data_IF_899756466375
#
_entry.id   IF_899756466375
#
_cell.length_a   1.000
_cell.length_b   1.000
_cell.length_c   1.000
_cell.angle_alpha   90.00
_cell.angle_beta   90.00
_cell.angle_gamma   90.00
#
_symmetry.space_group_name_H-M   'P 1'
#
loop_
_entity.id
_entity.type
_entity.pdbx_description
1 polymer ?
#
# COMPACT_ATOMS: atom_id res chain seq x y z
N UNK A 1 0.46 5.17 10.98
CA UNK A 1 -0.21 3.98 11.54
C UNK A 1 -0.43 2.95 10.52
N UNK A 2 -1.01 3.41 9.40
CA UNK A 2 -1.84 2.57 8.21
C UNK A 2 -0.44 1.61 7.78
N UNK A 3 0.34 2.09 7.45
CA UNK A 3 1.71 1.43 6.45
C UNK A 3 2.26 0.51 7.12
N UNK A 4 1.85 -0.34 7.99
CA UNK A 4 2.77 -1.35 9.13
C UNK A 4 2.57 -2.82 8.31
N UNK A 5 3.22 -3.34 7.65
CA UNK A 5 3.21 -4.63 7.21
C UNK A 5 2.90 -5.80 8.16
N UNK A 6 1.70 -6.17 7.63
CA UNK A 6 1.07 -7.69 7.80
C UNK A 6 0.23 -7.01 8.84
N UNK A 7 -0.05 -5.60 9.48
CA UNK A 7 -1.20 -5.49 10.38
C UNK A 7 -2.61 -5.63 9.92
N UNK A 8 -2.73 -6.16 9.03
CA UNK A 8 -4.03 -6.43 8.71
C UNK A 8 -3.98 -7.97 7.71
N UNK A 9 -4.94 -9.08 7.91
CA UNK A 9 -4.61 -10.14 6.63
C UNK A 9 -5.77 -10.06 5.78
N UNK A 10 -6.61 -9.40 6.03
CA UNK A 10 -7.77 -8.84 4.90
C UNK A 10 -8.34 -7.84 4.93
N UNK A 11 -9.27 -7.81 3.71
CA UNK A 11 -10.08 -6.39 3.82
C UNK A 11 -10.79 -6.19 4.87
N UNK A 12 -11.23 -6.96 5.61
CA UNK A 12 -12.38 -7.11 6.71
C UNK A 12 -11.52 -6.73 7.90
N UNK A 13 -10.57 -6.98 8.33
CA UNK A 13 -9.64 -6.75 9.27
C UNK A 13 -9.22 -4.88 8.84
N UNK A 14 -9.27 -4.76 8.02
CA UNK A 14 -8.23 -3.00 7.40
C UNK A 14 -9.63 -2.45 7.69
N UNK A 15 -10.86 -2.53 7.48
CA UNK A 15 -11.99 -2.04 7.24
C UNK A 15 -12.39 -1.69 8.69
N UNK A 16 -12.58 -3.37 9.87
CA UNK A 16 -13.06 -2.64 11.14
C UNK A 16 -12.12 -1.59 11.82
N UNK A 17 -10.54 -1.34 11.62
CA UNK A 17 -10.23 -0.52 12.24
C UNK A 17 -10.47 0.80 11.32
N UNK A 18 -10.83 0.62 10.26
CA UNK A 18 -10.92 2.27 9.57
C UNK A 18 -12.51 2.03 10.06
N UNK A 19 -12.97 2.14 10.38
CA UNK A 19 -14.46 1.96 10.83
C UNK A 19 -14.34 2.21 12.74
N UNK A 20 -13.52 2.00 13.21
CA UNK A 20 -13.22 2.16 14.60
C UNK A 20 -13.30 3.94 15.33
N UNK A 21 -13.13 3.78 16.53
CA UNK A 21 -12.42 5.31 16.94
C UNK A 21 -11.30 5.34 16.67
N UNK A 22 -10.11 4.68 16.23
CA UNK A 22 -9.28 4.76 16.06
C UNK A 22 -8.86 5.67 14.45
N UNK A 23 -9.65 5.69 13.74
CA UNK A 23 -9.51 6.50 12.46
C UNK A 23 -9.68 8.16 12.80
N UNK A 24 -10.72 8.07 13.95
CA UNK A 24 -11.11 9.79 14.18
C UNK A 24 -9.81 9.86 15.11
N UNK A 25 -8.90 9.23 15.75
CA UNK A 25 -7.91 10.08 16.57
C UNK A 25 -6.68 10.22 15.41
N UNK A 26 -6.61 9.43 14.05
CA UNK A 26 -5.76 9.84 13.23
C UNK A 26 -5.91 10.68 12.39
N UNK A 27 -7.13 11.43 12.01
CA UNK A 27 -7.76 12.20 11.23
C UNK A 27 -7.78 13.65 11.83
N UNK A 28 -7.83 13.91 13.32
CA UNK A 28 -7.22 14.34 14.67
C UNK A 28 -6.10 14.63 13.89
N UNK A 29 -5.35 14.15 15.02
CA UNK A 29 -3.98 14.21 14.74
C UNK A 29 -3.29 14.97 13.54
N UNK A 30 -3.78 14.21 12.15
CA UNK A 30 -3.87 14.32 10.32
C UNK A 30 -3.77 15.90 10.57
N UNK A 31 -5.23 16.38 10.71
CA UNK A 31 -5.62 17.73 10.91
C UNK A 31 -4.96 18.52 11.73
N UNK A 32 -4.63 18.10 13.02
CA UNK A 32 -3.27 19.34 13.72
C UNK A 32 -2.17 19.68 13.40
N UNK A 33 -1.97 18.20 12.61
CA UNK A 33 -0.78 18.66 12.15
C UNK A 33 -0.51 19.22 10.72
N UNK A 34 -1.05 19.05 9.79
CA UNK A 34 -1.49 19.43 8.73
C UNK A 34 -1.89 20.37 8.18
N UNK A 35 -2.94 21.00 9.07
CA UNK A 35 -4.79 22.02 9.34
C UNK A 35 -5.21 21.53 8.18
N UNK A 36 -5.32 20.55 7.50
CA UNK A 36 -5.78 19.94 6.50
C UNK A 36 -6.97 19.05 6.94
N UNK A 37 -8.33 19.70 6.47
CA UNK A 37 -9.63 18.49 6.77
C UNK A 37 -9.57 17.01 5.97
N UNK A 38 -9.24 16.15 6.77
CA UNK A 38 -9.94 14.90 5.78
C UNK A 38 -11.06 14.74 6.24
N UNK A 39 -11.67 14.20 5.27
CA UNK A 39 -12.99 14.16 4.37
C UNK A 39 -13.12 12.56 4.50
N UNK A 40 -12.30 11.57 3.75
CA UNK A 40 -12.29 10.02 3.61
C UNK A 40 -11.05 9.23 3.29
N UNK A 41 -11.13 8.23 3.64
CA UNK A 41 -10.11 7.11 3.80
C UNK A 41 -10.20 6.54 2.18
N UNK A 42 -9.87 6.81 1.10
CA UNK A 42 -10.24 5.34 -0.48
C UNK A 42 -9.55 4.98 -0.10
N UNK A 43 -9.91 3.64 -0.27
CA UNK A 43 -9.18 2.36 -0.44
C UNK A 43 -8.38 2.10 -1.81
N UNK A 44 -6.89 1.81 -2.15
CA UNK A 44 -6.24 1.25 -3.13
C UNK A 44 -5.85 -0.55 -3.04
N UNK A 45 -6.27 -0.60 -2.02
CA UNK A 45 -6.16 -1.97 -1.69
C UNK A 45 -4.43 -2.83 -0.85
N UNK A 46 -4.53 -4.16 -1.35
CA UNK A 46 -3.49 -4.95 -0.44
C UNK A 46 -2.31 -4.44 -1.31
N UNK A 47 -0.98 -4.41 -1.21
CA UNK A 47 0.19 -3.94 -1.42
C UNK A 47 0.88 -5.42 -2.32
N UNK A 48 1.53 -5.89 -3.60
CA UNK A 48 1.86 -6.78 -3.90
C UNK A 48 3.11 -6.77 -4.10
N UNK A 49 4.75 -7.69 -3.90
CA UNK A 49 5.48 -7.79 -4.64
C UNK A 49 5.54 -8.08 -6.37
N UNK A 50 6.24 -7.27 -6.88
CA UNK A 50 6.97 -7.63 -8.42
C UNK A 50 8.12 -8.01 -8.56
N UNK A 51 8.98 -8.52 -9.33
CA UNK A 51 9.94 -8.98 -9.34
C UNK A 51 10.73 -9.60 -10.83
N UNK A 52 12.26 -9.89 -11.24
CA UNK A 52 12.35 -10.78 -12.32
C UNK A 52 12.82 -12.21 -12.38
N UNK A 53 12.18 -12.77 -10.72
CA UNK A 53 12.19 -13.74 -10.26
C UNK A 53 10.98 -14.03 -9.24
N UNK A 54 10.89 -15.25 -9.65
CA UNK A 54 10.09 -16.00 -8.16
C UNK A 54 11.01 -15.92 -6.94
N UNK A 55 9.71 -15.11 -5.93
CA UNK A 55 10.15 -15.23 -4.42
C UNK A 55 8.81 -16.09 -3.54
N UNK A 56 9.06 -16.82 -2.99
CA UNK A 56 8.09 -17.79 -2.54
C UNK A 56 8.84 -17.19 -0.85
N UNK A 57 9.72 -17.04 -0.43
CA UNK A 57 10.64 -16.72 0.98
C UNK A 57 10.81 -15.48 0.86
N UNK A 58 11.28 -14.41 2.44
CA UNK A 58 12.35 -13.35 2.77
C UNK A 58 13.50 -14.33 2.46
N UNK A 59 14.10 -15.18 2.19
CA UNK A 59 15.68 -16.02 1.58
C UNK A 59 15.69 -16.06 0.38
N UNK A 60 14.76 -15.65 -0.63
CA UNK A 60 14.75 -15.79 -2.07
C UNK A 60 15.06 -13.92 -2.34
N UNK A 61 14.95 -12.84 -1.33
CA UNK A 61 14.97 -11.41 -1.72
C UNK A 61 16.50 -11.38 -1.17
N UNK A 62 17.39 -12.33 -1.07
CA UNK A 62 19.33 -12.18 -0.56
C UNK A 62 19.17 -11.44 -1.64
N UNK A 63 19.99 -10.58 -2.04
CA UNK A 63 20.86 -9.49 -2.82
C UNK A 63 19.87 -9.02 -4.41
N UNK A 64 18.07 -8.92 -3.84
CA UNK A 64 17.38 -8.31 -4.75
C UNK A 64 17.45 -6.55 -4.14
N UNK A 65 17.44 -5.96 -5.39
CA UNK A 65 17.45 -4.36 -4.77
C UNK A 65 15.91 -3.96 -5.41
N UNK A 66 15.38 -3.73 -4.01
CA UNK A 66 13.94 -3.21 -3.96
C UNK A 66 13.45 -1.95 -3.75
N UNK A 67 13.09 -1.33 -4.88
CA UNK A 67 12.34 0.02 -4.36
C UNK A 67 10.98 0.07 -3.59
N UNK A 68 11.43 0.88 -2.65
CA UNK A 68 10.43 1.20 -1.47
C UNK A 68 10.07 2.90 -1.94
N UNK A 69 9.29 2.94 -0.93
CA UNK A 69 8.62 4.61 -0.78
C UNK A 69 9.52 5.09 0.41
N UNK A 70 9.84 6.63 0.38
CA UNK A 70 10.81 6.47 1.46
C UNK A 70 9.48 6.76 2.69
N UNK A 71 9.72 5.73 3.11
CA UNK A 71 9.26 5.24 4.59
C UNK A 71 9.65 4.25 5.24
N UNK A 72 10.72 4.75 6.33
CA UNK A 72 11.20 4.08 7.22
C UNK A 72 10.68 2.53 7.63
N UNK A 73 9.09 2.68 8.10
CA UNK A 73 9.18 1.17 8.45
C UNK A 73 9.09 0.18 7.06
N UNK A 74 8.60 0.61 5.91
CA UNK A 74 8.69 -0.31 4.68
C UNK A 74 9.96 -0.73 4.85
N UNK A 75 11.05 0.43 4.17
CA UNK A 75 12.11 0.07 4.29
C UNK A 75 13.16 -0.43 5.23
N UNK A 76 12.90 -0.74 6.66
CA UNK A 76 13.16 -1.58 7.39
C UNK A 76 12.85 -3.14 7.60
N UNK A 77 11.73 -3.25 6.98
CA UNK A 77 10.83 -3.93 6.95
C UNK A 77 11.67 -5.18 5.17
N UNK A 78 11.53 -4.37 4.67
CA UNK A 78 12.19 -4.95 3.18
C UNK A 78 13.81 -5.18 3.93
N UNK A 79 14.14 -4.63 4.08
CA UNK A 79 15.41 -5.08 4.86
C UNK A 79 16.09 -6.24 5.68
N UNK A 80 14.70 -6.12 6.59
CA UNK A 80 14.49 -7.44 7.47
C UNK A 80 14.62 -8.71 7.24
N UNK A 81 13.82 -8.73 5.32
CA UNK A 81 13.74 -9.82 4.77
C UNK A 81 14.68 -9.72 3.92
N UNK A 82 15.36 -9.60 3.68
CA UNK A 82 17.16 -9.56 3.48
C UNK A 82 17.39 -9.07 1.80
N UNK A 83 16.38 -8.26 1.20
CA UNK A 83 16.64 -7.44 0.52
C UNK A 83 17.34 -6.10 0.69
N UNK A 84 18.06 -5.84 -0.31
CA UNK A 84 18.75 -3.83 -0.82
C UNK A 84 17.78 -3.37 -1.06
N UNK A 85 17.28 -2.10 -0.05
CA UNK A 85 16.81 -1.70 -0.51
C UNK A 85 16.72 -0.04 -0.94
N UNK A 86 16.10 0.29 -1.68
CA UNK A 86 16.63 1.73 -2.36
C UNK A 86 15.12 2.35 -2.90
N UNK A 87 15.59 3.59 -1.56
CA UNK A 87 14.00 4.54 -1.94
C UNK A 87 14.22 5.11 -3.15
N UNK A 88 13.29 5.44 -4.52
CA UNK A 88 12.87 6.20 -5.17
C UNK A 88 11.77 6.66 -4.82
N UNK A 89 11.42 7.87 -5.45
CA UNK A 89 10.48 8.59 -5.94
C UNK A 89 9.31 7.83 -6.64
N UNK A 90 7.89 7.71 -6.57
CA UNK A 90 6.87 6.99 -7.56
C UNK A 90 7.23 7.38 -8.94
N UNK A 91 7.38 8.34 -9.01
CA UNK A 91 7.59 9.31 -10.82
C UNK A 91 8.42 8.62 -11.22
N UNK A 92 9.43 8.19 -10.77
CA UNK A 92 11.00 7.44 -11.48
C UNK A 92 10.86 6.03 -11.33
N UNK A 93 9.49 5.55 -10.75
CA UNK A 93 9.57 3.70 -10.74
C UNK A 93 9.76 3.47 -11.93
N UNK A 94 9.33 3.67 -12.92
CA UNK A 94 9.24 3.03 -14.71
C UNK A 94 10.74 2.96 -14.79
N UNK A 95 11.18 4.01 -15.08
CA UNK A 95 12.35 4.73 -15.12
C UNK A 95 13.68 3.70 -14.36
N UNK A 96 13.66 3.34 -13.25
CA UNK A 96 14.41 2.89 -12.04
C UNK A 96 14.55 1.36 -12.85
N UNK A 97 13.13 0.85 -12.60
CA UNK A 97 13.21 -0.59 -13.16
C UNK A 97 13.73 -0.71 -14.69
N UNK A 98 13.48 0.42 -15.81
CA UNK A 98 14.03 -0.02 -17.03
C UNK A 98 15.59 -0.02 -17.42
N UNK A 99 15.88 0.82 -16.11
CA UNK A 99 17.62 1.11 -16.23
C UNK A 99 18.03 -0.18 -15.37
N UNK A 100 17.35 -0.91 -15.01
CA UNK A 100 17.59 -2.10 -13.47
C UNK A 100 18.69 -1.28 -12.09
N UNK A 101 18.29 -0.30 -12.12
CA UNK A 101 18.71 0.27 -11.03
C UNK A 101 18.13 -0.30 -10.09
N UNK A 102 16.57 -0.73 -9.90
CA UNK A 102 15.90 -1.89 -9.11
C UNK A 102 15.85 -2.75 -9.76
N UNK A 103 15.63 -4.42 -9.22
CA UNK A 103 15.03 -5.73 -9.73
C UNK A 103 13.83 -5.50 -9.14
N UNK A 104 12.86 -5.38 -8.28
CA UNK A 104 12.19 -5.17 -7.65
C UNK A 104 11.49 -4.23 -7.25
N UNK A 105 9.80 -3.96 -7.16
CA UNK A 105 9.07 -3.04 -6.49
C UNK A 105 7.88 -3.65 -5.92
N UNK A 106 7.33 -2.62 -4.96
CA UNK A 106 5.90 -3.15 -4.30
C UNK A 106 4.99 -1.76 -4.14
N UNK A 107 3.81 -2.51 -4.65
CA UNK A 107 2.47 -1.51 -5.12
C UNK A 107 1.24 -2.01 -5.03
N UNK A 108 0.36 -1.86 -4.63
CA UNK A 108 -1.55 -2.22 -5.22
C UNK A 108 -1.17 -2.70 -6.65
N UNK A 109 -1.87 -3.37 -7.25
CA UNK A 109 -2.21 -3.95 -8.43
C UNK A 109 -3.06 -2.88 -9.44
N UNK A 110 -3.65 -2.06 -8.89
CA UNK A 110 -4.07 -0.95 -9.45
C UNK A 110 -2.87 0.36 -10.44
N UNK A 111 -2.01 0.25 -9.18
CA UNK A 111 -0.71 1.06 -9.75
C UNK A 111 -0.03 0.40 -10.56
N UNK A 112 0.62 -1.28 -10.59
CA UNK A 112 1.12 -1.97 -11.29
C UNK A 112 0.51 -1.67 -13.02
N UNK A 113 -0.75 -1.92 -12.59
CA UNK A 113 -1.22 -1.48 -14.34
C UNK A 113 -1.61 -0.59 -14.79
N UNK A 114 -1.81 0.90 -14.03
CA UNK A 114 -1.66 2.10 -14.51
C UNK A 114 -0.40 2.67 -15.02
N UNK A 115 0.81 2.28 -14.04
CA UNK A 115 1.68 2.74 -14.41
C UNK A 115 2.91 1.59 -15.04
N UNK A 116 2.01 0.66 -15.60
CA UNK A 116 2.61 -0.29 -16.51
C UNK A 116 3.89 -0.78 -16.20
N UNK A 117 4.19 -0.97 -14.44
CA UNK A 117 5.31 -1.65 -13.98
C UNK A 117 5.48 -3.50 -14.34
N UNK A 118 4.28 -3.96 -15.07
CA UNK A 118 4.41 -5.16 -15.34
C UNK A 118 4.82 -5.69 -17.10
N UNK A 119 5.34 -4.21 -17.81
CA UNK A 119 6.31 -4.37 -18.62
C UNK A 119 8.22 -4.73 -18.49
N UNK A 120 7.90 -4.46 -16.88
CA UNK A 120 9.51 -4.70 -16.69
C UNK A 120 9.65 -5.58 -15.69
N UNK A 121 8.57 -5.97 -15.15
CA UNK A 121 8.65 -7.42 -14.10
C UNK A 121 7.75 -8.70 -14.44
N UNK A 122 8.54 -9.69 -14.52
CA UNK A 122 8.39 -11.06 -15.19
C UNK A 122 6.96 -12.53 -14.12
N UNK A 123 7.17 -11.39 -12.55
CA UNK A 123 6.80 -12.10 -11.80
C UNK A 123 5.61 -10.86 -11.11
N UNK A 124 4.53 -10.78 -10.60
CA UNK A 124 3.78 -10.89 -9.56
C UNK A 124 3.60 -11.69 -8.47
N UNK A 125 4.76 -11.60 -7.19
CA UNK A 125 4.10 -12.76 -5.85
C UNK A 125 2.61 -11.84 -5.08
N UNK A 126 1.59 -12.17 -4.90
CA UNK A 126 0.19 -11.95 -3.78
C UNK A 126 1.24 -11.99 -2.35
N UNK A 127 1.99 -11.28 -1.65
CA UNK A 127 2.22 -10.98 -0.61
C UNK A 127 1.32 -10.60 0.29
N UNK A 128 0.41 -9.55 0.21
CA UNK A 128 -0.49 -9.07 0.63
C UNK A 128 0.00 -8.32 1.44
N UNK A 129 1.22 -7.82 1.75
CA UNK A 129 2.33 -7.71 3.09
C UNK A 129 1.94 -6.22 3.84
N UNK A 130 0.72 -5.31 2.92
CA UNK A 130 0.41 -4.02 3.47
C UNK A 130 -1.06 -3.36 2.48
N UNK A 131 -1.46 -3.16 3.46
CA UNK A 131 -3.43 -2.52 3.21
C UNK A 131 -2.85 -1.13 2.82
N UNK A 132 -2.92 -0.10 1.83
CA UNK A 132 -3.42 0.73 1.25
C UNK A 132 -4.58 1.46 1.12
N UNK A 133 -4.59 2.56 1.76
CA UNK A 133 -5.79 4.12 1.76
C UNK A 133 -4.94 4.81 1.34
N UNK A 134 -5.44 6.14 -0.04
CA UNK A 134 -5.25 7.43 0.15
C UNK A 134 -6.53 8.41 0.86
N UNK A 135 -6.27 9.44 1.78
CA UNK A 135 -6.97 10.10 2.37
C UNK A 135 -7.28 11.39 1.54
N UNK A 136 -8.71 11.90 1.54
CA UNK A 136 -8.98 12.57 0.41
C UNK A 136 -9.15 13.80 1.87
N UNK A 137 -8.43 15.04 1.49
CA UNK A 137 -8.34 16.51 2.61
C UNK A 137 -8.49 17.41 1.94
N UNK A 138 -9.54 18.35 2.36
CA UNK A 138 -9.67 19.53 1.47
C UNK A 138 -8.83 20.56 2.35
N UNK A 139 -8.15 21.70 1.71
CA UNK A 139 -7.41 22.68 2.30
C UNK A 139 -8.22 24.03 3.08
N UNK A 140 -7.85 24.40 3.83
CA UNK A 140 -7.81 25.16 5.28
C UNK A 140 -8.69 26.37 4.77
N UNK A 141 -7.71 26.91 3.41
CA UNK A 141 -8.29 27.68 3.20
C UNK A 141 -9.34 27.67 2.18
N UNK A 142 -9.74 27.01 1.26
CA UNK A 142 -11.03 26.36 0.60
C UNK A 142 -11.95 26.06 1.73
N UNK A 143 -11.61 25.24 2.88
CA UNK A 143 -12.88 24.94 3.45
C UNK A 143 -13.86 26.04 4.33
N UNK A 144 -12.72 27.14 4.40
CA UNK A 144 -13.33 28.18 5.24
C UNK A 144 -14.02 29.29 4.48
N UNK A 145 -14.42 29.46 2.81
CA UNK A 145 -14.70 29.57 1.70
C UNK A 145 -16.17 28.99 1.79
N UNK A 146 -16.31 28.11 2.28
CA UNK A 146 -17.79 27.35 2.26
C UNK A 146 -18.76 27.17 3.23
N UNK A 147 -20.20 26.97 2.88
CA UNK A 147 -20.93 27.37 3.55
C UNK A 147 -21.05 26.45 4.63
N UNK A 148 -21.93 26.31 5.62
CA UNK A 148 -22.36 25.07 6.40
C UNK A 148 -23.27 23.73 5.85
N UNK A 149 -23.82 24.19 4.96
CA UNK A 149 -24.75 23.38 4.24
C UNK A 149 -23.55 22.96 3.24
N UNK A 150 -23.17 23.40 2.16
CA UNK A 150 -21.90 22.87 1.58
C UNK A 150 -20.80 22.17 1.93
N UNK A 151 -20.41 22.30 3.56
CA UNK A 151 -19.15 21.66 4.12
C UNK A 151 -20.02 20.13 4.47
N UNK A 152 -21.75 20.21 5.13
CA UNK A 152 -21.99 18.94 5.12
C UNK A 152 -22.05 17.92 3.92
N UNK A 153 -22.63 18.80 2.70
CA UNK A 153 -22.77 17.95 1.91
C UNK A 153 -21.52 17.35 1.00
N UNK A 154 -20.66 18.02 0.87
CA UNK A 154 -19.30 17.93 0.69
C UNK A 154 -18.71 16.39 1.91
N UNK A 155 -18.60 16.25 3.08
CA UNK A 155 -18.74 15.48 3.91
C UNK A 155 -19.47 14.12 3.57
N UNK A 156 -20.66 14.04 3.30
CA UNK A 156 -21.62 12.99 2.89
C UNK A 156 -21.11 12.17 1.65
N UNK A 157 -20.89 13.27 0.92
CA UNK A 157 -20.31 12.88 -0.78
C UNK A 157 -19.64 12.05 -0.50
N UNK A 158 -18.53 12.58 0.24
CA UNK A 158 -17.10 11.59 0.44
C UNK A 158 -17.25 10.18 1.37
N UNK A 159 -18.22 10.34 2.29
CA UNK A 159 -18.41 9.07 2.92
C UNK A 159 -19.06 8.30 1.80
N UNK A 160 -19.75 9.19 1.16
CA UNK A 160 -20.41 7.71 -0.10
C UNK A 160 -19.56 6.93 -1.11
N UNK A 161 -18.84 8.01 -1.61
CA UNK A 161 -17.64 7.37 -2.34
C UNK A 161 -16.81 6.51 -1.09
N UNK A 162 -16.50 6.75 -0.57
CA UNK A 162 -15.56 5.46 0.29
C UNK A 162 -16.22 4.40 0.47
N UNK A 163 -17.64 4.08 0.90
CA UNK A 163 -18.01 3.19 0.72
C UNK A 163 -18.49 2.62 -0.68
N UNK A 164 -18.69 3.10 -1.66
CA UNK A 164 -18.48 3.08 -2.98
C UNK A 164 -16.94 2.53 -3.30
N UNK A 165 -16.17 2.93 -3.38
CA UNK A 165 -14.95 2.55 -3.59
C UNK A 165 -14.55 0.86 -2.69
N UNK A 166 -14.93 1.14 -1.69
CA UNK A 166 -14.97 -0.08 -1.18
C UNK A 166 -15.52 -1.32 -1.40
N UNK A 167 -16.66 -1.28 -2.26
CA UNK A 167 -17.13 -2.46 -2.42
C UNK A 167 -17.00 -2.73 -3.78
N UNK A 168 -15.54 -1.71 -4.72
CA UNK A 168 -15.47 -2.35 -5.50
C UNK A 168 -14.01 -2.60 -5.35
N UNK A 169 -13.26 -2.71 -4.80
CA UNK A 169 -11.50 -2.72 -4.13
C UNK A 169 -11.25 -4.02 -4.98
N UNK A 170 -11.63 -4.94 -3.96
CA UNK A 170 -11.71 -6.40 -3.74
C UNK A 170 -11.65 -6.94 -5.66
N UNK A 171 -13.01 -7.07 -5.81
CA UNK A 171 -13.21 -7.64 -7.48
C UNK A 171 -12.36 -6.76 -8.34
N UNK A 172 -12.05 -5.25 -8.06
CA UNK A 172 -11.11 -5.04 -9.12
C UNK A 172 -9.57 -4.75 -8.89
N UNK A 173 -8.99 -5.43 -8.25
CA UNK A 173 -7.85 -6.08 -7.74
C UNK A 173 -7.99 -7.19 -8.43
N UNK A 174 -9.21 -8.43 -8.62
CA UNK A 174 -8.84 -9.58 -9.48
C UNK A 174 -8.63 -9.26 -10.62
N UNK A 175 -9.12 -8.20 -11.54
CA UNK A 175 -9.08 -7.75 -12.76
C UNK A 175 -7.76 -6.69 -13.15
N UNK A 176 -7.28 -6.70 -12.06
CA UNK A 176 -5.60 -6.51 -12.34
C UNK A 176 -4.80 -7.23 -12.72
N UNK A 177 -4.74 -8.34 -11.77
CA UNK A 177 -4.25 -9.76 -11.75
C UNK A 177 -4.65 -10.00 -13.09
N UNK A 178 -5.69 -10.30 -13.58
CA UNK A 178 -5.82 -11.09 -14.61
C UNK A 178 -5.24 -10.52 -15.86
N UNK A 179 -5.41 -9.20 -15.75
CA UNK A 179 -4.90 -7.38 -16.75
C UNK A 179 -3.33 -8.14 -16.51
N UNK A 180 -2.51 -8.23 -15.86
CA UNK A 180 -1.02 -8.21 -15.63
C UNK A 180 -0.62 -9.89 -16.34
N UNK A 181 -1.50 -10.79 -16.14
CA UNK A 181 -1.41 -12.08 -16.80
C UNK A 181 -1.77 -11.66 -18.24
N UNK A 182 -2.64 -11.36 -18.58
CA UNK A 182 -2.85 -11.27 -20.36
C UNK A 182 -1.57 -10.54 -20.98
N UNK A 183 -0.86 -9.51 -20.11
CA UNK A 183 0.65 -8.96 -20.49
C UNK A 183 1.68 -9.58 -20.27
N UNK A 184 1.86 -10.98 -19.81
CA UNK A 184 2.40 -12.00 -20.08
C UNK A 184 3.49 -11.95 -18.30
N UNK A 185 2.98 -11.34 -17.37
CA UNK A 185 3.27 -11.63 -16.14
C UNK A 185 2.93 -12.97 -15.37
N UNK A 186 3.43 -13.50 -15.10
CA UNK A 186 3.46 -14.78 -13.90
C UNK A 186 2.85 -13.74 -12.80
N UNK A 187 1.21 -14.32 -11.89
CA UNK A 187 0.94 -13.95 -10.64
C UNK A 187 1.00 -15.26 -10.11
N UNK A 188 1.81 -15.10 -8.85
CA UNK A 188 2.08 -16.38 -8.00
C UNK A 188 1.01 -16.12 -6.68
N UNK A 189 0.48 -17.33 -6.36
CA UNK A 189 -0.48 -17.51 -5.07
C UNK A 189 0.52 -17.87 -3.97
N UNK A 190 1.08 -16.82 -3.09
CA UNK A 190 1.95 -17.69 -1.99
C UNK A 190 0.90 -18.06 -1.22
N UNK A 191 1.44 -19.99 -0.49
CA UNK A 191 0.56 -20.08 -0.09
C UNK A 191 0.63 -20.11 1.55
N UNK A 192 -0.30 -20.39 2.33
CA UNK A 192 -0.04 -20.15 3.92
C UNK A 192 0.91 -20.43 4.90
N UNK A 193 1.71 -21.11 4.34
CA UNK A 193 3.00 -21.39 4.90
C UNK A 193 4.19 -20.19 4.37
N UNK A 194 4.37 -20.21 3.26
CA UNK A 194 5.18 -19.36 2.52
C UNK A 194 4.31 -17.24 2.76
N UNK A 195 3.28 -16.92 3.15
CA UNK A 195 3.17 -16.41 3.83
C UNK A 195 3.29 -15.82 4.91
N UNK A 196 3.28 -16.98 6.00
CA UNK A 196 3.80 -16.90 7.57
C UNK A 196 4.94 -17.02 7.89
N UNK A 197 5.93 -17.35 6.97
CA UNK A 197 7.03 -16.85 6.66
C UNK A 197 7.46 -15.23 7.20
N UNK A 198 7.32 -14.68 5.80
CA UNK A 198 7.08 -13.21 6.14
C UNK A 198 6.51 -13.03 7.13
N UNK A 199 5.01 -12.91 7.78
CA UNK A 199 4.72 -12.49 8.66
C UNK A 199 5.39 -12.43 9.96
N UNK A 200 6.21 -13.64 10.34
CA UNK A 200 7.46 -13.86 11.21
C UNK A 200 7.99 -13.00 11.30
N UNK A 201 9.20 -12.79 10.08
CA UNK A 201 9.71 -11.56 10.23
C UNK A 201 9.48 -10.52 10.19
N UNK A 202 8.18 -9.78 10.00
CA UNK A 202 7.29 -8.76 9.64
C UNK A 202 7.46 -7.44 11.05
N UNK A 203 7.00 -9.40 12.10
CA UNK A 203 6.83 -9.02 13.25
C UNK A 203 7.88 -8.51 14.26
N UNK A 204 9.21 -9.18 13.78
CA UNK A 204 10.17 -8.79 14.73
C UNK A 204 10.64 -7.33 14.06
N UNK A 205 10.44 -7.09 13.38
CA UNK A 205 10.63 -5.85 12.83
C UNK A 205 9.99 -4.41 13.60
N UNK A 206 8.86 -4.73 13.96
CA UNK A 206 7.41 -3.67 14.50
C UNK A 206 8.07 -3.78 15.74
N UNK A 207 8.93 -4.50 16.41
CA UNK A 207 9.17 -4.59 18.08
C UNK A 207 10.49 -3.89 18.30
N UNK A 208 10.87 -3.39 17.11
CA UNK A 208 12.37 -2.65 16.95
C UNK A 208 11.96 -0.91 17.29
N UNK A 209 11.15 -0.58 16.43
CA UNK A 209 10.35 0.78 16.21
C UNK A 209 9.77 1.22 17.28
N UNK A 210 8.85 0.25 18.49
CA UNK A 210 8.54 0.54 19.58
C UNK A 210 9.52 1.29 20.85
N UNK A 211 10.82 1.02 20.53
CA UNK A 211 11.55 1.35 21.63
C UNK A 211 12.77 2.32 20.91
N UNK A 212 12.40 3.22 19.63
CA UNK A 212 12.88 4.31 19.19
C UNK A 212 12.32 5.46 19.48
N UNK A 213 10.95 5.22 20.16
CA UNK A 213 9.78 6.48 20.06
C UNK A 213 9.99 7.41 20.81
#
# INVERSE_FOLDING_TARGET
GLNIPYLYMDYDDAYAVLDSGLRQEWDQRAQADTQCIPLAHLDIGFRQLTANKEIHSPADLKGVKIRTMVDPIQMNCWEAFGASVTPVPYAELYTALQQKLVDAQENPPSNIVSSKIYEMQSYCMKTNHNFTTTIMAASPVFWSTLSEEDKVFIQDLWKETEMYVRSLTEDLSDGFFDEMQSKGTTVIELTTDELKVFQDVAKSCLLYTSDAA
#
